data_IF_012786387369
#
_entry.id   IF_012786387369
#
_cell.length_a   1.000
_cell.length_b   1.000
_cell.length_c   1.000
_cell.angle_alpha   90.00
_cell.angle_beta   90.00
_cell.angle_gamma   90.00
#
_symmetry.space_group_name_H-M   'P 1'
#
loop_
_entity.id
_entity.type
_entity.pdbx_description
1 polymer ?
#
# COMPACT_ATOMS: atom_id res chain seq x y z
N UNK A 1 -10.36 29.12 25.71
CA UNK A 1 -9.95 27.78 25.48
C UNK A 1 -9.68 27.66 24.41
N UNK A 2 -8.55 28.06 23.64
CA UNK A 2 -8.26 27.42 21.84
C UNK A 2 -8.71 25.51 22.30
N UNK A 3 -9.29 25.51 21.51
CA UNK A 3 -9.18 23.57 21.16
C UNK A 3 -8.16 23.51 20.34
N UNK A 4 -6.68 22.94 21.04
CA UNK A 4 -5.57 22.85 20.04
C UNK A 4 -6.41 21.55 19.18
N UNK A 5 -6.63 21.53 18.13
CA UNK A 5 -7.02 20.59 17.22
C UNK A 5 -6.24 19.39 16.72
N UNK A 6 -5.88 18.87 17.67
CA UNK A 6 -5.15 17.53 17.53
C UNK A 6 -5.24 17.22 16.09
N UNK A 7 -4.05 17.44 15.25
CA UNK A 7 -4.62 17.20 13.52
C UNK A 7 -4.83 15.69 13.71
N UNK A 8 -6.02 15.08 13.09
CA UNK A 8 -6.21 13.54 12.55
C UNK A 8 -5.02 13.00 12.25
N UNK A 9 -4.59 11.43 12.97
CA UNK A 9 -3.89 10.48 12.08
C UNK A 9 -4.28 10.15 10.99
N UNK A 10 -3.52 9.76 9.70
CA UNK A 10 -4.15 8.97 9.00
C UNK A 10 -3.21 8.13 8.29
N UNK A 11 -4.11 7.29 7.38
CA UNK A 11 -3.14 6.02 7.20
C UNK A 11 -3.43 5.62 5.60
N UNK A 12 -2.35 5.23 4.78
CA UNK A 12 -2.94 4.74 3.14
C UNK A 12 -3.55 3.14 3.39
N UNK A 13 -4.30 2.70 2.88
CA UNK A 13 -5.09 1.25 2.85
C UNK A 13 -4.97 0.53 1.54
N UNK A 14 -4.52 0.05 0.82
CA UNK A 14 -4.06 -0.25 -0.15
C UNK A 14 -4.38 -1.99 -0.46
N UNK A 15 -4.52 -2.39 -1.35
CA UNK A 15 -4.40 -3.69 -2.02
C UNK A 15 -2.47 -3.55 -2.67
N UNK A 16 -1.97 -5.13 -2.25
CA UNK A 16 -0.55 -5.34 -2.78
C UNK A 16 -0.47 -5.21 -4.48
N UNK A 17 -0.88 -4.66 -5.21
CA UNK A 17 -1.24 -4.66 -6.54
C UNK A 17 -0.14 -3.69 -7.12
N UNK A 18 0.78 -3.57 -8.31
CA UNK A 18 1.13 -2.83 -9.36
C UNK A 18 0.56 -1.64 -9.37
N UNK A 19 -0.65 -1.35 -9.65
CA UNK A 19 -1.40 -0.21 -9.84
C UNK A 19 -1.34 0.25 -8.34
N UNK A 20 -1.27 -0.38 -7.40
CA UNK A 20 -1.61 0.14 -6.12
C UNK A 20 -0.16 1.19 -5.93
N UNK A 21 0.83 0.35 -6.48
CA UNK A 21 2.67 1.25 -6.30
C UNK A 21 2.46 2.69 -6.51
N UNK A 22 1.40 2.78 -7.67
CA UNK A 22 1.82 4.54 -7.91
C UNK A 22 1.30 5.11 -7.25
N UNK A 23 0.00 4.83 -6.29
CA UNK A 23 -0.84 5.44 -5.64
C UNK A 23 0.00 5.98 -4.50
N UNK A 24 0.56 5.00 -3.84
CA UNK A 24 2.11 4.55 -2.65
C UNK A 24 2.95 5.81 -2.94
N UNK A 25 3.61 5.63 -4.30
CA UNK A 25 4.50 6.21 -4.47
C UNK A 25 4.48 7.70 -4.30
N UNK A 26 3.35 7.86 -4.93
CA UNK A 26 2.77 9.08 -4.68
C UNK A 26 2.45 9.82 -3.00
N UNK A 27 2.20 9.22 -2.59
CA UNK A 27 1.47 9.11 -1.11
C UNK A 27 2.83 9.36 -0.37
N UNK A 28 3.92 8.38 -0.52
CA UNK A 28 5.30 8.63 0.42
C UNK A 28 5.81 10.02 0.24
N UNK A 29 5.92 10.31 -1.34
CA UNK A 29 7.04 11.59 -1.47
C UNK A 29 5.89 13.01 -1.06
N UNK A 30 4.18 12.38 -1.02
CA UNK A 30 3.80 14.02 -0.57
C UNK A 30 3.96 13.97 1.54
N UNK A 31 3.81 13.07 1.80
CA UNK A 31 3.63 12.44 3.41
C UNK A 31 4.26 11.78 4.16
N UNK A 32 5.11 11.62 3.54
CA UNK A 32 6.12 10.65 4.71
C UNK A 32 6.99 11.55 5.83
N UNK A 33 6.85 12.76 5.28
CA UNK A 33 7.32 13.73 6.50
C UNK A 33 6.28 14.53 7.24
N UNK A 34 5.49 14.11 7.04
CA UNK A 34 3.93 14.73 7.97
C UNK A 34 3.77 13.93 8.85
N UNK A 35 3.80 14.64 10.26
CA UNK A 35 3.82 13.83 11.57
C UNK A 35 2.84 13.03 12.09
N UNK A 36 1.29 13.69 10.97
CA UNK A 36 -0.08 12.96 11.49
C UNK A 36 -0.29 11.51 10.25
N UNK A 37 0.66 11.47 9.25
CA UNK A 37 0.72 10.28 8.40
C UNK A 37 1.47 9.24 9.37
N UNK A 38 0.87 8.18 9.34
CA UNK A 38 0.99 7.06 10.50
C UNK A 38 1.81 5.60 9.43
N UNK A 39 0.79 5.10 8.92
CA UNK A 39 1.43 3.89 8.18
C UNK A 39 0.41 4.00 6.93
N UNK A 40 1.64 2.94 5.94
CA UNK A 40 0.50 2.20 4.71
C UNK A 40 -0.02 0.85 5.52
N UNK A 41 -1.23 1.06 5.13
CA UNK A 41 -1.86 -0.69 5.56
C UNK A 41 -1.78 -1.37 4.82
N UNK A 42 -1.42 -2.69 3.96
CA UNK A 42 -1.66 -3.78 2.90
C UNK A 42 -2.42 -4.72 3.46
N UNK A 43 -3.80 -4.98 2.41
CA UNK A 43 -4.38 -6.41 2.67
C UNK A 43 -3.53 -7.29 1.63
N UNK A 44 -3.25 -7.69 3.01
CA UNK A 44 -2.27 -8.95 2.35
C UNK A 44 -1.60 -9.45 3.73
N UNK A 45 -1.43 -10.94 3.51
CA UNK A 45 -0.77 -11.71 5.03
C UNK A 45 0.63 -11.40 4.88
N UNK A 46 1.30 -11.08 6.00
CA UNK A 46 2.57 -10.96 6.30
C UNK A 46 3.62 -11.45 5.32
N UNK A 47 4.32 -10.90 4.38
CA UNK A 47 4.87 -11.34 3.77
C UNK A 47 6.72 -11.87 3.87
N UNK A 48 7.26 -12.68 3.53
CA UNK A 48 8.93 -13.23 3.79
C UNK A 48 9.77 -11.72 3.38
N UNK A 49 10.64 -11.73 4.16
CA UNK A 49 11.69 -10.50 4.00
C UNK A 49 12.30 -10.83 3.33
N UNK A 50 12.16 -12.12 2.46
CA UNK A 50 12.59 -12.21 1.20
C UNK A 50 11.95 -11.14 0.07
N UNK A 51 10.44 -11.59 -0.38
CA UNK A 51 9.77 -10.97 -1.32
C UNK A 51 9.69 -9.60 -0.84
N UNK A 52 9.90 -9.08 0.17
CA UNK A 52 9.73 -7.74 0.67
C UNK A 52 10.92 -7.11 -0.48
N UNK A 53 12.27 -7.85 0.18
CA UNK A 53 13.16 -7.34 -0.85
C UNK A 53 13.06 -7.12 -2.25
N UNK A 54 12.47 -8.46 -2.21
CA UNK A 54 12.86 -8.44 -3.98
C UNK A 54 11.65 -7.56 -4.99
N UNK A 55 10.56 -6.97 -3.92
CA UNK A 55 9.87 -6.31 -4.42
C UNK A 55 10.56 -4.49 -4.54
N UNK A 56 10.96 -4.37 -3.52
CA UNK A 56 11.80 -3.03 -3.46
C UNK A 56 13.13 -3.35 -4.76
N UNK A 57 13.71 -4.32 -4.74
CA UNK A 57 15.33 -4.53 -5.77
C UNK A 57 14.37 -4.00 -6.91
N UNK A 58 13.30 -5.10 -7.30
CA UNK A 58 12.52 -4.68 -8.78
C UNK A 58 11.76 -3.28 -9.09
N UNK A 59 11.50 -2.52 -8.22
CA UNK A 59 10.94 -0.86 -7.96
C UNK A 59 12.42 -0.33 -8.74
N UNK A 60 13.26 -0.35 -7.48
CA UNK A 60 14.41 0.32 -7.73
C UNK A 60 15.26 0.06 -8.93
N UNK A 61 15.20 -0.83 -9.44
CA UNK A 61 16.04 -1.49 -10.49
C UNK A 61 15.24 -1.03 -11.67
N UNK A 62 13.98 -1.24 -12.01
CA UNK A 62 13.26 -0.65 -13.24
C UNK A 62 12.31 0.56 -12.79
N UNK A 63 12.75 1.44 -12.09
CA UNK A 63 11.88 2.57 -11.82
C UNK A 63 11.69 3.19 -13.42
N UNK A 64 10.63 3.97 -13.57
CA UNK A 64 10.14 4.68 -14.64
C UNK A 64 10.29 3.53 -16.13
N UNK A 65 10.87 2.56 -16.33
CA UNK A 65 11.22 1.68 -17.41
C UNK A 65 9.81 1.19 -18.17
N UNK A 66 9.51 1.88 -18.97
CA UNK A 66 7.81 1.46 -19.45
C UNK A 66 8.28 0.39 -20.84
N UNK A 67 8.83 -0.30 -20.91
CA UNK A 67 9.80 -1.45 -21.85
C UNK A 67 10.04 -2.93 -21.30
N UNK A 68 8.96 -3.61 -20.62
CA UNK A 68 9.55 -4.76 -19.70
C UNK A 68 9.29 -5.53 -20.89
N UNK A 69 10.23 -6.78 -21.02
CA UNK A 69 10.70 -8.03 -21.66
C UNK A 69 9.79 -9.03 -20.87
N UNK A 70 9.04 -10.33 -21.75
CA UNK A 70 8.33 -11.38 -20.94
C UNK A 70 8.96 -11.44 -19.93
N UNK A 71 10.16 -11.89 -19.17
CA UNK A 71 11.02 -12.27 -18.37
C UNK A 71 11.00 -11.26 -17.03
N UNK A 72 10.97 -10.13 -17.96
CA UNK A 72 10.71 -9.11 -16.84
C UNK A 72 9.27 -8.96 -16.10
N UNK A 73 8.35 -9.35 -16.83
CA UNK A 73 6.59 -9.51 -16.19
C UNK A 73 6.97 -11.00 -15.49
N UNK A 74 7.26 -11.68 -15.96
CA UNK A 74 7.24 -13.44 -15.47
C UNK A 74 7.76 -12.68 -13.62
N UNK A 75 8.94 -12.34 -13.52
CA UNK A 75 9.98 -11.81 -12.12
C UNK A 75 8.34 -10.65 -11.05
N UNK A 76 7.96 -10.14 -12.05
CA UNK A 76 6.40 -9.69 -11.45
C UNK A 76 5.51 -10.30 -10.83
N UNK A 77 5.01 -11.04 -11.85
CA UNK A 77 4.08 -12.14 -11.74
C UNK A 77 4.45 -13.00 -10.32
N UNK A 78 5.23 -13.56 -10.14
CA UNK A 78 5.92 -14.47 -9.01
C UNK A 78 6.01 -13.93 -7.50
N UNK A 79 5.83 -12.04 -7.82
CA UNK A 79 6.05 -11.11 -6.60
C UNK A 79 4.81 -11.05 -6.29
N UNK A 80 3.76 -10.31 -7.12
CA UNK A 80 2.41 -9.64 -6.89
C UNK A 80 1.30 -10.51 -7.39
N UNK A 81 0.27 -10.87 -6.61
CA UNK A 81 -0.81 -11.22 -7.01
C UNK A 81 -2.10 -10.73 -8.23
N UNK A 82 -1.79 -11.26 -9.06
CA UNK A 82 -2.95 -10.74 -10.33
C UNK A 82 -2.14 -10.21 -10.95
N UNK A 83 -0.83 -9.69 -11.58
CA UNK A 83 -0.28 -9.06 -12.66
C UNK A 83 -1.22 -9.58 -14.29
N UNK A 84 -2.02 -8.51 -14.17
CA UNK A 84 -3.44 -9.01 -15.63
C UNK A 84 -2.59 -7.99 -17.02
N UNK A 85 -3.41 -7.67 -17.88
CA UNK A 85 -3.50 -6.93 -19.25
C UNK A 85 -3.77 -5.66 -18.33
N UNK A 86 -3.76 -5.15 -17.11
CA UNK A 86 -4.23 -3.49 -16.98
C UNK A 86 -2.91 -3.28 -16.37
N UNK A 87 -2.32 -4.06 -15.39
CA UNK A 87 -0.93 -3.39 -14.74
C UNK A 87 0.13 -3.64 -15.42
N UNK A 88 0.09 -4.62 -16.87
CA UNK A 88 1.24 -4.70 -17.99
C UNK A 88 0.68 -3.12 -18.81
N UNK A 89 -0.73 -2.98 -19.25
CA UNK A 89 -0.78 -1.77 -19.94
C UNK A 89 -0.54 -0.24 -18.78
N UNK A 90 -0.47 -0.50 -17.84
CA UNK A 90 -0.20 0.67 -16.67
C UNK A 90 1.36 1.13 -16.87
N UNK A 91 2.20 0.19 -16.79
CA UNK A 91 3.39 0.06 -16.85
C UNK A 91 3.92 0.63 -18.02
N UNK A 92 3.62 0.05 -19.31
CA UNK A 92 3.72 0.74 -20.68
C UNK A 92 4.00 2.01 -20.33
N UNK A 93 2.39 2.39 -20.05
CA UNK A 93 2.23 3.68 -20.01
C UNK A 93 3.19 5.21 -18.99
N UNK A 94 3.23 4.20 -17.78
CA UNK A 94 3.72 5.51 -17.03
C UNK A 94 5.32 4.68 -16.20
N UNK A 95 5.56 3.47 -17.16
CA UNK A 95 6.62 2.89 -15.77
C UNK A 95 6.78 2.23 -14.84
N UNK A 96 7.59 1.34 -14.92
CA UNK A 96 7.28 1.03 -12.97
C UNK A 96 7.51 1.79 -12.14
N UNK A 97 6.38 1.86 -10.69
CA UNK A 97 6.71 2.81 -9.84
C UNK A 97 7.62 2.95 -9.09
N UNK A 98 7.99 4.51 -8.33
CA UNK A 98 9.71 4.19 -7.42
C UNK A 98 9.40 2.85 -6.02
N UNK A 99 8.48 2.59 -5.52
CA UNK A 99 8.49 2.14 -4.55
C UNK A 99 6.92 0.96 -4.88
N UNK A 100 7.29 0.25 -4.04
CA UNK A 100 6.39 -0.68 -4.11
C UNK A 100 5.25 -0.49 -3.31
N UNK A 101 4.52 -1.23 -3.22
CA UNK A 101 3.27 -0.87 -2.09
C UNK A 101 3.88 -1.79 -0.24
N UNK A 102 4.92 -2.20 -0.41
CA UNK A 102 5.12 -2.80 0.86
C UNK A 102 6.75 -1.98 1.15
N UNK A 103 7.38 -1.02 0.47
CA UNK A 103 8.55 0.02 0.93
C UNK A 103 8.37 0.49 1.62
N UNK A 104 7.47 0.55 1.99
CA UNK A 104 7.39 2.06 3.05
C UNK A 104 8.26 1.09 4.52
N UNK A 105 8.95 2.09 5.32
CA UNK A 105 9.31 1.27 6.82
C UNK A 105 8.38 1.34 7.67
N UNK A 106 7.29 1.88 7.84
CA UNK A 106 5.78 1.68 8.23
C UNK A 106 4.85 1.17 8.02
N UNK A 107 5.21 0.04 7.10
CA UNK A 107 4.16 -0.95 6.91
C UNK A 107 3.10 -1.65 7.77
N UNK A 108 2.03 -2.17 7.31
CA UNK A 108 1.27 -3.04 8.57
C UNK A 108 0.20 -4.06 7.27
N UNK A 109 0.85 -5.46 7.51
CA UNK A 109 0.17 -6.12 6.70
C UNK A 109 -1.29 -6.74 7.60
N UNK A 110 -2.35 -6.11 6.81
CA UNK A 110 -4.06 -6.59 7.91
C UNK A 110 -4.24 -7.53 7.49
N UNK A 111 -3.43 -8.42 6.61
CA UNK A 111 -3.92 -10.06 6.18
C UNK A 111 -4.93 -9.63 4.96
N UNK A 112 -5.44 -10.91 4.08
CA UNK A 112 -6.13 -10.75 3.02
C UNK A 112 -7.71 -10.82 3.35
N UNK A 113 -8.28 -10.73 4.42
CA UNK A 113 -9.90 -9.98 5.02
C UNK A 113 -9.64 -9.06 5.45
N UNK A 114 -10.34 -8.06 4.99
CA UNK A 114 -10.28 -6.48 5.83
C UNK A 114 -11.31 -6.58 6.27
N UNK A 115 -12.34 -7.27 6.58
CA UNK A 115 -13.25 -7.52 7.51
C UNK A 115 -12.94 -8.42 8.68
N UNK A 116 -12.12 -9.33 8.02
CA UNK A 116 -11.51 -10.52 9.67
C UNK A 116 -11.12 -9.66 11.03
N UNK A 117 -11.27 -10.51 12.00
CA UNK A 117 -11.49 -9.77 13.53
C UNK A 117 -9.63 -9.40 13.65
N UNK A 118 -8.96 -9.45 13.01
CA UNK A 118 -7.51 -8.82 12.94
C UNK A 118 -7.49 -7.51 12.55
N UNK A 119 -8.06 -7.61 11.17
CA UNK A 119 -8.66 -5.41 10.65
C UNK A 119 -9.41 -4.72 11.81
N UNK A 120 -10.09 -5.88 12.52
CA UNK A 120 -11.07 -5.05 13.05
C UNK A 120 -10.66 -4.85 14.65
N UNK A 121 -9.53 -5.62 15.59
CA UNK A 121 -9.08 -5.70 16.27
C UNK A 121 -7.82 -4.06 16.11
N UNK A 122 -7.30 -4.41 14.91
CA UNK A 122 -6.45 -2.81 14.96
C UNK A 122 -6.94 -1.96 14.65
N UNK A 123 -7.95 -1.31 14.29
CA UNK A 123 -8.94 0.00 13.90
C UNK A 123 -9.04 0.10 15.16
N UNK A 124 -9.89 -0.76 15.86
CA UNK A 124 -10.20 -0.45 17.42
C UNK A 124 -9.26 -0.02 18.37
N UNK A 125 -7.99 0.03 18.11
CA UNK A 125 -7.16 -0.02 18.84
C UNK A 125 -6.68 1.54 18.56
N UNK A 126 -6.39 1.39 17.62
CA UNK A 126 -5.65 3.08 16.46
C UNK A 126 -6.80 3.75 17.09
N UNK A 127 -7.80 3.63 16.68
CA UNK A 127 -9.15 4.47 16.96
C UNK A 127 -9.28 4.55 18.76
N UNK A 128 -8.87 4.13 19.51
CA UNK A 128 -9.26 4.07 20.90
C UNK A 128 -9.50 5.15 21.46
N UNK A 129 -8.20 6.11 21.31
CA UNK A 129 -8.25 7.95 21.53
C UNK A 129 -7.91 9.07 20.60
N UNK A 130 -8.64 8.82 19.83
CA UNK A 130 -8.42 9.76 18.62
C UNK A 130 -9.38 8.96 17.48
N UNK A 131 -9.89 9.86 16.87
CA UNK A 131 -10.46 9.67 15.02
C UNK A 131 -9.31 9.52 14.08
N UNK A 132 -9.28 8.77 13.45
CA UNK A 132 -8.19 8.21 12.53
C UNK A 132 -8.94 8.89 10.86
N UNK A 133 -8.44 8.72 9.85
CA UNK A 133 -8.71 9.35 8.77
C UNK A 133 -8.00 7.96 8.09
N UNK A 134 -8.90 7.40 7.20
CA UNK A 134 -8.03 6.22 6.37
C UNK A 134 -8.72 6.24 5.05
N UNK A 135 -7.53 6.29 3.84
CA UNK A 135 -7.81 6.79 2.53
C UNK A 135 -7.73 5.32 2.16
N UNK A 136 -9.02 4.89 1.21
CA UNK A 136 -9.06 3.58 0.80
C UNK A 136 -8.56 3.33 -0.86
N UNK A 137 -7.46 2.23 -1.00
CA UNK A 137 -7.72 2.08 -2.47
C UNK A 137 -7.55 0.41 -2.35
N UNK A 138 -8.54 -0.43 -2.51
CA UNK A 138 -8.77 -1.68 -2.41
C UNK A 138 -9.56 -2.39 -2.72
N UNK A 139 -10.12 -3.69 -3.30
CA UNK A 139 -10.84 -4.15 -4.04
C UNK A 139 -12.17 -4.38 -3.12
N UNK A 140 -12.29 -4.71 -2.06
CA UNK A 140 -13.16 -5.50 -0.79
C UNK A 140 -14.08 -4.56 -0.67
N UNK A 141 -15.02 -4.34 -0.50
CA UNK A 141 -16.19 -3.75 0.46
C UNK A 141 -16.15 -3.78 1.56
N UNK A 142 -15.71 -2.97 2.45
CA UNK A 142 -15.83 -2.79 4.33
C UNK A 142 -16.72 -3.07 4.63
N UNK A 143 -16.62 -3.28 6.18
CA UNK A 143 -18.19 -3.57 6.64
C UNK A 143 -18.05 -2.02 7.56
N UNK A 144 -19.50 -1.97 7.15
CA UNK A 144 -19.63 -0.45 8.35
C UNK A 144 -18.88 0.01 9.78
N UNK A 145 -18.37 -0.84 10.55
CA UNK A 145 -16.98 -0.82 11.67
C UNK A 145 -16.06 -0.03 11.17
N UNK A 146 -15.86 -0.03 9.88
CA UNK A 146 -14.93 1.30 9.16
C UNK A 146 -14.93 2.63 8.91
N UNK A 147 -16.35 2.70 9.17
CA UNK A 147 -16.94 4.40 9.71
C UNK A 147 -16.72 4.90 10.47
#
# INVERSE_FOLDING_TARGET
>A
MQEVMTQKKFYLLTDPSIICSYMVSKWIEAFEKKPEFKEILVKEEVQSNKVIAERKKIHQKYFAQKHFTDEMYELLIDLYPGIEQTERATIERYGVSKYSTTDHFKTIFLGNNLNGKYAKNWLMEVAKNSSVYIFVCARQILKLWWL
#
